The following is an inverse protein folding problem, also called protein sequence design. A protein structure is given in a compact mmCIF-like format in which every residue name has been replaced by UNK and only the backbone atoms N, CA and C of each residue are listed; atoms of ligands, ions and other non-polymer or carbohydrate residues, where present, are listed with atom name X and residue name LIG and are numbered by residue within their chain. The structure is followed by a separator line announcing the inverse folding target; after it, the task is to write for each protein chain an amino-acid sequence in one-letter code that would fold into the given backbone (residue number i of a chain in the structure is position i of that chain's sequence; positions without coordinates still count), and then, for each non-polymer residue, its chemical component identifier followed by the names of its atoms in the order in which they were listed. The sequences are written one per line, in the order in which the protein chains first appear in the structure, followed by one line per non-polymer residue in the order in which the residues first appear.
data_IF_415780315166
#
_entry.id   IF_415780315166
#
_cell.length_a   1.000
_cell.length_b   1.000
_cell.length_c   1.000
_cell.angle_alpha   90.00
_cell.angle_beta   90.00
_cell.angle_gamma   90.00
#
_symmetry.space_group_name_H-M   'P 1'
#
loop_
_entity.id
_entity.type
_entity.pdbx_description
1 polymer ?
#
# COMPACT_ATOMS: atom_id res chain seq x y z
N UNK A 1 -2.01 42.15 2.92
CA UNK A 1 -0.92 40.44 2.61
C UNK A 1 -0.99 40.09 1.01
N UNK A 2 0.66 40.59 0.55
CA UNK A 2 0.71 39.96 -0.99
C UNK A 2 1.65 38.71 -1.00
N UNK A 3 1.04 37.70 -1.81
CA UNK A 3 1.82 36.61 -1.90
C UNK A 3 2.70 36.89 -3.55
N UNK A 4 3.94 36.87 -3.50
CA UNK A 4 5.06 37.08 -4.83
C UNK A 4 5.46 35.43 -4.74
N UNK A 5 4.42 34.87 -5.98
CA UNK A 5 5.06 33.88 -6.30
C UNK A 5 7.19 33.77 -6.51
N UNK A 6 7.76 33.18 -6.79
CA UNK A 6 9.67 33.26 -7.82
C UNK A 6 9.11 31.70 -8.23
N UNK A 7 8.80 32.40 -9.34
CA UNK A 7 9.23 31.25 -10.23
C UNK A 7 10.82 31.15 -11.34
N UNK A 8 11.52 29.71 -10.58
CA UNK A 8 12.67 29.72 -11.06
C UNK A 8 12.70 29.25 -12.52
N UNK A 9 13.22 29.91 -13.50
CA UNK A 9 13.56 29.77 -14.65
C UNK A 9 14.67 28.48 -14.56
N UNK A 10 14.42 26.94 -14.75
CA UNK A 10 15.12 26.48 -15.06
C UNK A 10 15.93 26.31 -16.68
N UNK A 11 17.18 26.34 -17.19
CA UNK A 11 17.99 26.56 -17.73
C UNK A 11 18.13 24.69 -18.90
N UNK A 12 17.82 24.68 -20.11
CA UNK A 12 17.66 23.07 -20.42
C UNK A 12 19.36 22.99 -20.38
N UNK A 13 19.78 21.52 -19.55
CA UNK A 13 21.01 20.65 -19.68
C UNK A 13 20.81 19.99 -21.04
N UNK A 14 21.78 20.66 -21.97
CA UNK A 14 22.04 19.85 -23.16
C UNK A 14 22.78 18.42 -22.21
N UNK A 15 22.07 17.23 -22.87
CA UNK A 15 22.95 15.47 -22.20
C UNK A 15 23.99 15.43 -23.81
N UNK A 16 24.78 15.46 -23.87
CA UNK A 16 25.74 14.97 -25.14
C UNK A 16 26.30 14.14 -24.72
N UNK A 17 26.10 12.62 -23.66
CA UNK A 17 26.78 11.36 -23.68
C UNK A 17 25.91 10.18 -23.72
N UNK A 18 25.70 9.79 -25.06
CA UNK A 18 25.06 7.94 -25.79
C UNK A 18 25.29 7.46 -24.88
N UNK A 19 25.86 6.89 -24.07
CA UNK A 19 27.18 5.98 -22.90
C UNK A 19 25.71 5.55 -22.42
N UNK A 20 24.58 4.52 -22.09
CA UNK A 20 23.86 3.96 -21.74
C UNK A 20 24.60 3.34 -20.61
N UNK A 21 24.32 3.84 -19.28
CA UNK A 21 24.48 3.06 -18.15
C UNK A 21 23.62 2.21 -17.45
N UNK A 22 23.78 1.02 -16.83
CA UNK A 22 22.89 -0.06 -16.90
C UNK A 22 23.11 -0.26 -15.28
N UNK A 23 22.78 0.59 -14.35
CA UNK A 23 22.30 -0.35 -12.95
C UNK A 23 21.64 -1.18 -11.97
N UNK A 24 21.98 -1.38 -11.64
CA UNK A 24 21.06 -2.72 -10.90
C UNK A 24 20.04 -2.16 -9.89
N UNK A 25 19.39 -2.81 -9.63
CA UNK A 25 17.91 -2.75 -9.26
C UNK A 25 17.77 -2.40 -7.53
N UNK A 26 18.86 -2.88 -6.80
CA UNK A 26 19.41 -3.28 -5.56
C UNK A 26 19.60 -1.07 -5.10
N UNK A 27 20.15 -0.58 -5.97
CA UNK A 27 20.44 0.73 -6.19
C UNK A 27 19.14 1.66 -5.95
N UNK A 28 18.12 1.07 -6.87
CA UNK A 28 16.76 2.03 -7.37
C UNK A 28 15.59 2.00 -6.53
N UNK A 29 15.63 0.83 -5.04
CA UNK A 29 14.48 1.18 -3.65
C UNK A 29 15.25 1.86 -2.82
N UNK A 30 15.92 2.85 -2.80
CA UNK A 30 16.55 3.56 -1.89
C UNK A 30 15.54 5.40 -1.89
N UNK A 31 14.94 5.32 -0.55
CA UNK A 31 14.14 6.83 -0.73
C UNK A 31 14.77 7.61 -1.31
N UNK A 32 13.87 8.51 -2.13
CA UNK A 32 13.70 9.87 -2.67
C UNK A 32 15.21 10.24 -2.75
N UNK A 33 15.52 10.61 -1.46
CA UNK A 33 16.81 11.51 -0.80
C UNK A 33 17.88 10.94 -0.93
N UNK A 34 17.94 9.49 -0.87
CA UNK A 34 18.78 8.55 -1.65
C UNK A 34 18.99 8.27 -2.82
N UNK A 35 18.52 8.51 -4.15
CA UNK A 35 18.24 8.40 -5.08
C UNK A 35 18.74 9.64 -5.95
N UNK A 36 18.38 11.11 -5.85
CA UNK A 36 18.77 12.12 -5.60
C UNK A 36 20.44 12.05 -6.01
N UNK A 37 21.01 11.96 -4.89
CA UNK A 37 22.26 11.56 -4.10
C UNK A 37 23.05 10.91 -5.06
N UNK A 38 22.83 9.50 -5.77
CA UNK A 38 23.42 8.58 -6.08
C UNK A 38 23.05 9.43 -7.87
N UNK A 39 22.36 9.82 -7.75
CA UNK A 39 22.24 10.52 -9.54
C UNK A 39 23.46 12.02 -9.74
N UNK A 40 23.03 12.29 -8.66
CA UNK A 40 24.48 13.26 -8.62
C UNK A 40 25.39 13.17 -8.28
N UNK A 41 25.81 11.64 -7.83
CA UNK A 41 27.35 11.54 -7.87
C UNK A 41 27.53 10.36 -8.85
N UNK A 42 26.81 10.06 -9.74
CA UNK A 42 27.07 9.72 -11.04
C UNK A 42 26.89 10.72 -12.09
N UNK A 43 26.67 12.13 -12.04
CA UNK A 43 26.98 12.35 -12.73
C UNK A 43 27.79 13.31 -12.93
N UNK A 44 28.79 13.79 -11.76
CA UNK A 44 29.79 14.60 -11.35
C UNK A 44 31.18 14.40 -10.63
N UNK A 45 31.18 12.87 -11.68
CA UNK A 45 32.93 12.08 -11.78
C UNK A 45 33.46 12.35 -10.30
N UNK A 46 32.83 11.86 -9.35
CA UNK A 46 33.21 11.32 -8.08
C UNK A 46 33.74 12.75 -6.89
N UNK A 47 33.19 13.59 -7.26
CA UNK A 47 33.60 14.81 -6.00
C UNK A 47 32.97 14.38 -4.36
N UNK A 48 33.54 15.10 -3.89
CA UNK A 48 33.25 14.65 -2.21
C UNK A 48 32.30 15.57 -1.66
N UNK A 49 31.18 14.74 -0.94
CA UNK A 49 29.94 15.41 -0.96
C UNK A 49 30.49 16.67 0.49
N UNK A 50 29.55 17.44 0.02
CA UNK A 50 28.96 18.81 0.88
C UNK A 50 28.37 18.25 2.28
N UNK A 51 29.22 18.82 3.39
CA UNK A 51 29.47 18.89 4.93
C UNK A 51 27.72 18.92 5.72
N UNK A 52 26.93 19.77 4.97
CA UNK A 52 25.38 19.44 5.09
C UNK A 52 24.40 18.31 5.27
N UNK A 53 24.86 17.74 4.49
CA UNK A 53 24.06 16.47 4.12
C UNK A 53 24.45 15.59 5.37
N UNK A 54 25.50 15.46 5.97
CA UNK A 54 26.01 14.41 6.99
C UNK A 54 25.29 14.83 8.34
N UNK A 55 24.62 15.76 8.51
CA UNK A 55 24.14 16.09 10.05
C UNK A 55 22.73 15.83 9.64
N UNK A 56 21.81 15.44 8.13
CA UNK A 56 20.23 15.12 8.40
C UNK A 56 19.89 13.46 8.49
N UNK A 57 21.23 12.69 7.82
CA UNK A 57 21.53 11.61 8.17
C UNK A 57 21.17 10.91 9.71
N UNK A 58 21.66 11.73 10.44
CA UNK A 58 22.86 11.33 11.80
C UNK A 58 21.88 11.61 13.00
N UNK A 59 20.62 12.88 12.34
CA UNK A 59 19.59 13.55 13.23
C UNK A 59 17.73 12.28 12.85
N UNK A 60 18.32 11.30 12.47
CA UNK A 60 16.66 10.59 12.18
C UNK A 60 16.83 9.10 12.66
N UNK A 61 18.07 8.56 13.62
CA UNK A 61 18.28 7.30 13.87
C UNK A 61 18.51 6.66 15.40
N UNK A 62 17.98 7.74 15.93
CA UNK A 62 17.87 7.83 17.30
C UNK A 62 16.13 8.23 18.26
N UNK A 63 15.84 7.46 18.11
CA UNK A 63 14.85 6.63 19.75
C UNK A 63 13.67 7.84 20.00
N UNK A 64 12.73 7.36 21.13
CA UNK A 64 12.73 6.04 22.00
C UNK A 64 11.53 5.03 21.80
N UNK A 65 10.72 3.91 22.23
CA UNK A 65 10.81 3.03 23.34
C UNK A 65 11.95 3.97 24.40
N UNK A 66 10.87 4.62 25.09
CA UNK A 66 10.77 5.00 26.61
C UNK A 66 9.61 4.36 27.33
N UNK A 67 9.40 3.17 27.74
CA UNK A 67 8.55 2.77 29.29
C UNK A 67 8.91 1.24 29.49
N UNK A 68 10.07 1.79 29.98
CA UNK A 68 10.67 0.21 30.79
C UNK A 68 11.95 0.70 31.92
N UNK A 69 12.47 2.31 32.56
CA UNK A 69 13.10 2.51 32.80
C UNK A 69 12.59 3.51 34.37
N UNK A 70 11.77 2.76 35.14
CA UNK A 70 11.03 3.83 36.60
C UNK A 70 10.90 2.62 37.60
N UNK A 71 11.64 2.14 37.56
CA UNK A 71 11.63 1.19 39.18
C UNK A 71 12.91 0.69 40.09
N UNK A 72 14.15 1.16 39.63
CA UNK A 72 15.12 0.55 39.87
C UNK A 72 15.81 1.97 40.90
N UNK A 73 15.19 3.14 40.44
CA UNK A 73 15.97 4.48 41.00
C UNK A 73 15.85 5.24 42.83
N UNK A 74 15.12 4.51 43.54
CA UNK A 74 14.62 3.79 44.73
C UNK A 74 14.70 3.26 46.03
N UNK A 75 16.59 2.56 45.34
CA UNK A 75 17.02 1.58 46.57
C UNK A 75 18.57 2.16 47.20
N UNK A 76 18.95 2.96 46.07
CA UNK A 76 20.35 3.81 46.55
C UNK A 76 20.62 5.13 47.98
N UNK A 77 18.85 5.53 48.55
CA UNK A 77 19.72 6.85 49.45
C UNK A 77 19.27 6.54 50.70
N UNK A 78 19.58 5.32 51.01
CA UNK A 78 19.55 4.97 52.57
C UNK A 78 20.26 4.64 53.54
N UNK A 79 21.89 4.73 52.95
CA UNK A 79 22.81 4.36 53.53
C UNK A 79 23.80 5.32 54.28
N UNK A 80 23.45 6.38 54.22
CA UNK A 80 24.31 7.46 54.46
C UNK A 80 24.07 8.33 56.16
N UNK A 81 22.85 7.77 56.93
CA UNK A 81 22.75 8.41 58.24
C UNK A 81 22.89 7.44 59.21
N UNK A 82 24.28 7.15 59.34
CA UNK A 82 24.72 6.21 60.67
C UNK A 82 26.21 6.69 61.30
N UNK A 83 26.58 7.72 61.32
CA UNK A 83 28.07 7.47 61.67
C UNK A 83 28.39 9.28 62.32
N UNK A 84 27.66 9.52 63.48
CA UNK A 84 28.24 11.04 64.52
C UNK A 84 27.32 10.01 65.98
N UNK A 85 27.90 10.32 66.94
CA UNK A 85 28.44 10.32 68.54
C UNK A 85 28.59 9.01 69.05
N UNK A 86 30.05 9.14 68.99
CA UNK A 86 30.46 8.45 70.50
C UNK A 86 31.62 9.51 70.36
N UNK A 87 31.68 10.42 72.22
CA UNK A 87 32.14 10.88 72.52
C UNK A 87 31.40 11.15 73.61
N UNK A 88 32.42 10.94 74.88
CA UNK A 88 32.13 10.83 76.06
C UNK A 88 32.57 10.16 77.18
N UNK A 89 33.78 9.66 77.39
CA UNK A 89 34.60 9.06 78.75
C UNK A 89 35.08 10.09 79.57
N UNK A 90 34.15 9.80 80.34
CA UNK A 90 34.72 11.12 81.69
C UNK A 90 34.91 10.18 82.52
N UNK A 91 36.51 10.27 83.10
CA UNK A 91 36.84 9.87 84.35
C UNK A 91 37.39 10.22 85.27
N UNK A 92 36.41 9.86 86.51
CA UNK A 92 36.03 10.25 87.93
C UNK A 92 36.92 9.14 88.87
N UNK A 93 37.94 10.15 89.20
CA UNK A 93 38.59 9.35 90.45
C UNK A 93 38.27 9.31 91.66
N UNK A 94 38.57 8.11 92.06
CA UNK A 94 38.04 7.50 93.08
C UNK A 94 39.09 7.05 94.76
N UNK A 95 39.33 8.47 95.50
CA UNK A 95 39.78 8.04 96.65
C UNK A 95 39.71 6.95 97.39
N UNK A 96 40.58 6.00 97.69
CA UNK A 96 40.55 5.08 98.88
C UNK A 96 39.92 5.17 100.16
N UNK A 97 38.92 4.56 100.99
CA UNK A 97 38.93 4.95 101.96
C UNK A 97 39.10 3.26 102.68
N UNK A 98 40.12 2.83 103.56
CA UNK A 98 40.31 1.35 104.17
C UNK A 98 38.86 0.88 105.31
N UNK A 99 38.29 0.01 104.53
CA UNK A 99 37.45 -0.92 104.85
C UNK A 99 38.24 -2.03 105.53
N UNK A 100 37.45 -2.09 107.23
CA UNK A 100 38.27 -3.19 107.80
C UNK A 100 37.70 -4.78 107.12
N UNK A 101 38.79 -5.87 107.39
CA UNK A 101 38.33 -7.42 107.30
C UNK A 101 36.61 -7.85 107.20
N UNK A 102 35.72 -7.47 107.86
CA UNK A 102 34.69 -7.32 108.03
C UNK A 102 33.58 -6.92 107.05
N UNK A 103 34.17 -5.69 106.47
CA UNK A 103 32.97 -4.76 105.09
C UNK A 103 33.38 -5.46 103.81
N UNK A 104 34.68 -6.13 103.49
CA UNK A 104 35.17 -6.88 102.65
C UNK A 104 34.21 -8.21 102.73
N UNK A 105 34.02 -9.15 103.70
CA UNK A 105 33.43 -10.10 103.34
C UNK A 105 31.97 -10.00 103.41
N UNK A 106 31.40 -8.54 103.36
CA UNK A 106 29.86 -8.62 103.12
C UNK A 106 29.45 -7.67 101.80
N UNK A 107 30.43 -7.31 101.15
CA UNK A 107 30.85 -6.88 99.69
C UNK A 107 30.88 -8.02 98.95
N UNK A 108 31.91 -9.20 99.45
CA UNK A 108 31.61 -10.42 98.94
C UNK A 108 30.67 -10.96 98.84
N UNK A 109 30.27 -11.18 99.68
CA UNK A 109 29.00 -11.93 99.88
C UNK A 109 27.75 -11.26 99.00
N UNK A 110 27.17 -10.05 99.05
CA UNK A 110 26.77 -9.34 98.36
C UNK A 110 27.15 -9.30 96.32
N UNK A 111 28.68 -9.00 96.28
CA UNK A 111 28.84 -9.47 94.79
C UNK A 111 28.24 -10.91 94.79
N UNK A 112 28.46 -11.79 94.95
CA UNK A 112 28.24 -13.26 95.16
C UNK A 112 26.78 -13.48 94.86
N UNK A 113 25.42 -12.48 95.83
CA UNK A 113 23.99 -12.61 95.29
C UNK A 113 23.91 -11.73 94.25
N UNK A 114 24.36 -10.85 93.91
CA UNK A 114 24.59 -10.29 92.85
C UNK A 114 24.95 -11.08 91.58
N UNK A 115 25.66 -11.78 91.21
CA UNK A 115 26.07 -12.56 90.65
C UNK A 115 24.78 -14.01 90.19
N UNK A 116 24.90 -14.31 91.31
CA UNK A 116 23.49 -15.15 91.19
C UNK A 116 22.09 -14.88 90.59
N UNK A 117 21.79 -13.08 91.06
CA UNK A 117 20.58 -12.92 90.30
C UNK A 117 20.98 -12.58 88.85
N UNK A 118 22.08 -12.04 88.92
CA UNK A 118 22.20 -11.92 87.26
C UNK A 118 22.43 -12.94 85.92
N UNK A 119 23.04 -14.36 87.03
CA UNK A 119 22.60 -15.40 85.86
C UNK A 119 21.28 -16.17 86.07
N UNK A 120 20.55 -15.85 87.55
CA UNK A 120 19.07 -16.04 87.10
C UNK A 120 18.50 -15.00 86.59
N UNK A 121 18.65 -13.93 85.93
CA UNK A 121 18.10 -12.81 84.55
C UNK A 121 18.25 -13.40 83.39
N UNK A 122 19.47 -13.90 83.53
CA UNK A 122 20.34 -14.28 81.83
C UNK A 122 19.71 -15.37 82.02
N UNK A 123 19.61 -16.47 82.73
CA UNK A 123 18.43 -17.25 82.52
C UNK A 123 16.77 -17.60 82.09
N UNK A 124 16.18 -16.12 82.39
CA UNK A 124 15.12 -16.32 82.20
C UNK A 124 15.17 -15.68 81.12
N UNK A 125 15.81 -14.72 80.57
CA UNK A 125 15.86 -13.82 79.23
C UNK A 125 15.99 -14.89 77.64
N UNK A 126 17.04 -16.04 78.36
CA UNK A 126 17.39 -17.18 77.26
C UNK A 126 16.13 -17.88 77.02
N UNK A 127 15.35 -18.03 78.32
CA UNK A 127 14.36 -18.76 78.25
C UNK A 127 13.15 -17.92 77.30
N UNK A 128 12.79 -16.61 77.81
CA UNK A 128 11.78 -15.70 76.76
C UNK A 128 12.56 -15.61 75.36
N UNK A 129 13.94 -15.87 75.09
CA UNK A 129 13.97 -15.56 73.54
C UNK A 129 13.44 -17.14 73.11
N UNK A 130 14.12 -18.14 73.67
CA UNK A 130 13.95 -19.49 73.16
C UNK A 130 11.95 -19.55 73.20
N UNK A 131 11.56 -19.07 73.34
CA UNK A 131 9.85 -19.13 73.69
C UNK A 131 9.36 -18.04 71.95
N UNK A 132 9.84 -16.94 72.46
CA UNK A 132 9.53 -16.00 71.18
C UNK A 132 9.89 -16.84 70.13
N UNK A 133 11.38 -17.30 69.86
CA UNK A 133 11.81 -18.27 68.30
C UNK A 133 11.22 -19.35 68.07
N UNK A 134 9.90 -20.27 69.34
CA UNK A 134 9.46 -21.15 69.12
C UNK A 134 7.92 -20.66 68.40
N UNK A 135 7.51 -19.34 69.33
CA UNK A 135 6.32 -18.84 68.38
C UNK A 135 6.57 -18.49 67.45
N UNK A 136 7.49 -17.80 66.78
CA UNK A 136 8.06 -17.20 65.03
C UNK A 136 7.41 -18.50 64.50
N UNK A 137 8.98 -19.72 65.01
CA UNK A 137 8.68 -20.97 64.07
C UNK A 137 7.53 -21.29 63.80
N UNK A 138 6.64 -21.51 64.82
CA UNK A 138 5.44 -21.58 64.85
C UNK A 138 4.53 -21.13 63.50
N UNK A 139 4.31 -19.73 63.56
CA UNK A 139 3.68 -18.96 62.80
C UNK A 139 4.60 -19.10 61.45
N UNK A 140 5.50 -18.84 60.96
CA UNK A 140 6.17 -19.89 60.07
C UNK A 140 5.43 -21.10 59.07
N UNK A 141 5.44 -21.99 59.77
CA UNK A 141 5.10 -23.59 59.85
C UNK A 141 3.27 -23.23 59.95
N UNK A 142 2.85 -22.71 60.20
CA UNK A 142 1.05 -22.41 60.01
C UNK A 142 1.07 -21.40 58.37
N UNK A 143 1.44 -20.72 58.39
CA UNK A 143 1.76 -20.11 57.13
C UNK A 143 2.58 -20.58 55.80
N UNK A 144 3.36 -21.28 55.91
CA UNK A 144 4.01 -22.56 54.91
C UNK A 144 2.57 -23.71 54.55
N UNK A 145 1.51 -23.69 55.66
CA UNK A 145 1.11 -25.10 55.41
C UNK A 145 -0.18 -24.59 54.57
N UNK A 146 -0.95 -23.29 55.10
CA UNK A 146 -1.75 -22.65 54.40
C UNK A 146 -1.60 -22.00 52.80
N UNK A 147 -0.01 -22.23 52.26
CA UNK A 147 0.25 -21.97 51.17
C UNK A 147 -0.49 -22.94 50.12
N UNK A 148 -1.01 -22.16 48.95
CA UNK A 148 -1.80 -23.01 47.88
C UNK A 148 -0.30 -24.69 47.45
N UNK A 149 -0.90 -25.57 47.75
CA UNK A 149 0.45 -26.22 46.93
C UNK A 149 0.57 -25.54 45.45
N UNK A 150 1.81 -26.00 45.44
CA UNK A 150 2.48 -25.82 43.81
C UNK A 150 1.88 -26.58 42.53
N UNK A 151 1.29 -27.15 43.11
CA UNK A 151 0.21 -28.21 41.99
C UNK A 151 -0.70 -27.48 41.97
N UNK A 152 -1.87 -27.03 42.80
CA UNK A 152 -2.92 -25.82 42.33
C UNK A 152 -2.43 -24.63 41.72
N UNK A 153 -1.25 -23.60 41.85
CA UNK A 153 -0.41 -22.84 40.83
C UNK A 153 0.15 -23.05 39.48
N UNK A 154 0.47 -24.33 39.37
CA UNK A 154 0.48 -24.88 37.64
C UNK A 154 -0.76 -24.76 37.07
N UNK A 155 -1.66 -25.75 37.65
CA UNK A 155 -2.81 -26.34 37.44
C UNK A 155 -3.70 -25.00 36.44
N UNK A 156 -4.02 -23.63 37.64
CA UNK A 156 -3.94 -22.45 37.12
C UNK A 156 -3.51 -22.11 35.91
N UNK A 157 -1.80 -21.83 36.14
CA UNK A 157 -1.12 -21.78 35.15
C UNK A 157 -1.83 -22.35 33.49
N UNK A 158 -1.68 -23.55 33.59
CA UNK A 158 -2.76 -24.05 32.80
C UNK A 158 -3.97 -24.14 31.84
N UNK A 159 -4.74 -23.31 33.23
CA UNK A 159 -5.88 -23.22 32.98
C UNK A 159 -5.91 -21.63 32.03
N UNK A 160 -5.01 -20.86 32.81
CA UNK A 160 -5.17 -19.92 31.89
C UNK A 160 -4.37 -19.66 30.90
N UNK A 161 -3.59 -20.56 30.39
CA UNK A 161 -2.82 -20.79 28.93
C UNK A 161 -3.82 -21.46 27.71
N UNK A 162 -4.56 -22.29 28.27
CA UNK A 162 -5.68 -22.70 27.64
C UNK A 162 -6.44 -21.74 27.44
N UNK A 163 -7.33 -21.22 28.36
CA UNK A 163 -8.18 -19.87 28.00
C UNK A 163 -7.43 -18.84 27.23
N UNK A 164 -6.41 -18.12 27.03
CA UNK A 164 -5.33 -17.45 26.17
C UNK A 164 -5.17 -17.69 24.60
N UNK A 165 -5.22 -19.64 24.82
CA UNK A 165 -4.91 -19.78 23.62
C UNK A 165 -6.52 -19.08 22.61
N UNK A 166 -7.24 -20.17 23.67
CA UNK A 166 -9.20 -20.15 23.13
C UNK A 166 -9.58 -18.90 22.43
N UNK A 167 -8.98 -17.66 23.42
CA UNK A 167 -9.51 -16.14 22.65
C UNK A 167 -8.35 -15.99 21.60
N UNK A 168 -7.18 -16.61 21.56
CA UNK A 168 -6.21 -16.83 20.32
C UNK A 168 -7.16 -16.44 18.93
N UNK A 169 -7.69 -18.06 18.81
CA UNK A 169 -7.77 -18.91 18.03
C UNK A 169 -9.44 -17.87 17.68
N UNK A 170 -10.32 -17.37 18.92
CA UNK A 170 -11.05 -17.02 18.19
C UNK A 170 -11.47 -15.61 17.80
N UNK A 171 -9.93 -14.77 17.92
CA UNK A 171 -9.41 -13.61 17.33
C UNK A 171 -9.47 -13.94 16.08
N UNK A 172 -8.28 -14.63 15.77
CA UNK A 172 -8.22 -15.11 14.67
C UNK A 172 -9.24 -15.75 13.66
N UNK A 173 -10.31 -16.25 14.21
CA UNK A 173 -11.19 -16.71 13.28
C UNK A 173 -12.47 -15.95 13.06
N UNK A 174 -12.24 -14.66 13.70
CA UNK A 174 -13.19 -13.37 13.55
C UNK A 174 -12.45 -12.75 12.24
N UNK A 175 -10.91 -12.04 12.83
CA UNK A 175 -10.04 -11.88 11.32
C UNK A 175 -10.54 -12.43 10.17
N UNK A 176 -10.17 -13.76 10.22
CA UNK A 176 -10.61 -14.20 9.07
C UNK A 176 -11.79 -14.13 8.53
N UNK A 177 -12.98 -14.09 9.32
CA UNK A 177 -14.67 -13.93 8.66
C UNK A 177 -14.54 -12.54 8.22
N UNK A 178 -13.76 -11.25 9.13
CA UNK A 178 -13.92 -10.09 8.30
C UNK A 178 -13.03 -9.69 7.25
N UNK A 179 -11.47 -10.77 6.66
CA UNK A 179 -10.82 -10.34 5.38
C UNK A 179 -11.87 -11.58 4.38
N UNK A 180 -12.72 -12.45 4.49
CA UNK A 180 -13.83 -12.74 3.85
C UNK A 180 -14.98 -11.92 3.44
N UNK A 181 -15.53 -11.55 4.24
CA UNK A 181 -15.99 -10.28 4.42
C UNK A 181 -16.09 -9.05 3.39
N UNK A 182 -14.49 -8.97 3.81
CA UNK A 182 -13.88 -7.77 2.54
C UNK A 182 -13.50 -8.11 1.48
N UNK A 183 -13.21 -9.26 0.99
CA UNK A 183 -13.38 -9.67 -0.22
C UNK A 183 -14.57 -10.53 -1.26
N UNK A 184 -15.48 -10.29 -0.65
CA UNK A 184 -17.15 -10.63 -0.90
C UNK A 184 -17.51 -9.19 -1.33
N UNK A 185 -17.10 -8.24 -0.55
CA UNK A 185 -17.70 -7.09 -0.59
C UNK A 185 -16.57 -6.19 -1.98
N UNK A 186 -15.30 -6.32 -1.99
CA UNK A 186 -14.61 -6.15 -3.62
C UNK A 186 -15.36 -6.82 -4.59
N UNK A 187 -15.28 -7.94 -4.23
CA UNK A 187 -16.29 -8.41 -5.69
C UNK A 187 -17.60 -8.22 -5.73
N UNK A 188 -18.37 -7.68 -5.13
CA UNK A 188 -19.64 -7.03 -5.41
C UNK A 188 -19.37 -5.88 -5.69
N UNK A 189 -18.48 -4.88 -5.16
CA UNK A 189 -18.01 -3.37 -5.89
C UNK A 189 -17.79 -3.68 -7.14
N UNK A 190 -16.80 -4.80 -7.47
CA UNK A 190 -16.37 -4.81 -8.76
C UNK A 190 -17.21 -4.83 -9.96
N UNK A 191 -18.41 -6.09 -9.72
CA UNK A 191 -19.46 -6.56 -10.63
C UNK A 191 -20.43 -5.31 -10.57
N UNK A 192 -20.49 -5.01 -9.57
CA UNK A 192 -21.67 -3.37 -9.80
C UNK A 192 -20.81 -2.24 -10.67
N UNK A 193 -19.33 -2.17 -10.70
CA UNK A 193 -18.83 -1.42 -11.22
C UNK A 193 -18.86 -1.73 -12.40
N UNK A 194 -18.59 -3.03 -13.54
CA UNK A 194 -18.61 -3.53 -14.09
C UNK A 194 -20.04 -3.92 -14.88
N UNK A 195 -21.45 -3.31 -13.99
CA UNK A 195 -22.22 -2.87 -14.63
C UNK A 195 -22.42 -1.95 -14.77
N UNK A 196 -22.26 -0.70 -14.01
CA UNK A 196 -22.26 0.80 -14.44
C UNK A 196 -21.86 0.66 -15.96
N UNK A 197 -20.24 0.52 -15.81
CA UNK A 197 -19.17 0.63 -17.30
C UNK A 197 -20.70 0.34 -18.54
N UNK A 198 -21.46 -1.20 -18.80
CA UNK A 198 -21.92 -1.84 -19.67
C UNK A 198 -23.36 -0.87 -19.95
N UNK A 199 -24.03 -0.47 -19.01
CA UNK A 199 -25.16 0.28 -18.81
C UNK A 199 -24.91 2.20 -19.43
N UNK A 200 -23.27 2.50 -19.11
CA UNK A 200 -22.79 3.41 -20.16
C UNK A 200 -22.60 3.70 -21.41
N UNK A 201 -22.21 1.86 -21.75
CA UNK A 201 -21.99 1.66 -23.07
C UNK A 201 -23.19 1.46 -24.00
N UNK A 202 -24.42 1.13 -23.14
CA UNK A 202 -25.63 0.86 -23.76
C UNK A 202 -26.03 2.16 -23.90
N UNK A 203 -25.65 2.89 -23.16
CA UNK A 203 -26.89 5.11 -23.22
C UNK A 203 -25.88 5.63 -24.43
N UNK A 204 -24.70 5.00 -24.37
CA UNK A 204 -23.54 5.55 -25.58
C UNK A 204 -24.48 5.57 -26.73
N UNK A 205 -24.23 4.04 -27.01
CA UNK A 205 -24.72 3.23 -28.13
C UNK A 205 -26.27 3.74 -28.85
N UNK A 206 -26.79 3.61 -27.80
CA UNK A 206 -28.67 4.48 -28.16
C UNK A 206 -28.10 6.12 -28.45
N UNK A 207 -27.35 6.75 -27.54
CA UNK A 207 -27.09 8.10 -28.29
C UNK A 207 -27.00 8.14 -29.26
N UNK A 208 -25.58 7.32 -30.03
CA UNK A 208 -24.85 7.15 -31.26
C UNK A 208 -25.89 7.15 -32.58
N UNK A 209 -26.86 6.17 -31.94
CA UNK A 209 -28.02 5.40 -32.85
C UNK A 209 -29.27 6.81 -33.21
N UNK A 210 -29.33 7.58 -31.89
CA UNK A 210 -30.12 8.80 -31.99
C UNK A 210 -29.04 9.81 -33.24
N UNK A 211 -28.28 10.35 -32.72
CA UNK A 211 -27.69 11.19 -33.35
C UNK A 211 -27.81 11.01 -35.16
N UNK A 212 -27.41 9.77 -35.59
CA UNK A 212 -27.51 8.57 -36.73
C UNK A 212 -28.81 9.27 -37.21
N UNK A 213 -30.21 8.63 -36.82
CA UNK A 213 -31.28 9.05 -37.51
C UNK A 213 -31.56 10.35 -37.11
N UNK A 214 -31.05 11.40 -36.47
CA UNK A 214 -31.31 12.66 -36.84
C UNK A 214 -30.25 13.48 -37.66
N UNK A 215 -29.07 12.99 -38.35
CA UNK A 215 -28.54 13.21 -39.62
C UNK A 215 -29.50 12.29 -40.69
N UNK A 216 -29.88 11.75 -40.33
CA UNK A 216 -30.77 11.10 -42.00
C UNK A 216 -31.93 11.95 -42.41
N UNK A 217 -32.54 11.95 -40.95
CA UNK A 217 -33.83 12.83 -41.02
C UNK A 217 -33.23 14.58 -41.40
N UNK A 218 -32.39 14.85 -41.38
CA UNK A 218 -31.59 16.13 -41.85
C UNK A 218 -31.39 16.55 -42.99
N UNK A 219 -30.39 15.32 -43.70
CA UNK A 219 -30.74 14.95 -45.10
C UNK A 219 -31.48 14.76 -45.39
N UNK A 220 -32.52 14.15 -45.32
CA UNK A 220 -33.94 14.05 -45.92
C UNK A 220 -34.62 15.24 -46.38
N UNK A 221 -34.67 16.76 -45.02
CA UNK A 221 -35.38 17.30 -45.19
C UNK A 221 -34.57 18.41 -46.12
N UNK A 222 -33.55 18.10 -45.84
CA UNK A 222 -32.27 18.93 -47.16
C UNK A 222 -32.80 19.12 -48.43
N UNK A 223 -33.03 17.53 -48.75
CA UNK A 223 -33.27 16.61 -50.09
C UNK A 223 -34.97 17.60 -50.12
N UNK A 224 -35.64 17.00 -49.55
CA UNK A 224 -37.52 17.65 -49.61
C UNK A 224 -37.34 18.93 -50.18
N UNK A 225 -36.24 20.01 -49.25
CA UNK A 225 -36.17 21.26 -49.76
C UNK A 225 -35.63 22.18 -51.35
N UNK A 226 -35.11 20.85 -51.51
CA UNK A 226 -34.05 20.87 -52.71
C UNK A 226 -35.26 20.72 -54.08
N UNK A 227 -35.94 19.44 -53.77
CA UNK A 227 -36.55 19.02 -54.45
C UNK A 227 -38.02 20.29 -55.07
N UNK A 228 -38.38 20.72 -53.69
CA UNK A 228 -39.45 21.84 -53.77
C UNK A 228 -38.96 23.28 -54.51
N UNK A 229 -37.72 23.57 -54.21
CA UNK A 229 -36.49 24.46 -55.06
C UNK A 229 -36.88 24.27 -56.85
N UNK A 230 -36.85 23.13 -56.97
CA UNK A 230 -36.71 22.37 -58.52
C UNK A 230 -38.03 22.43 -59.09
N UNK A 231 -38.96 21.99 -58.25
CA UNK A 231 -40.16 22.16 -59.03
C UNK A 231 -40.90 23.35 -59.12
N UNK A 232 -40.46 24.73 -57.65
CA UNK A 232 -40.73 26.11 -58.10
C UNK A 232 -40.38 26.47 -59.70
N UNK A 233 -39.18 25.65 -59.81
CA UNK A 233 -38.41 26.98 -61.03
C UNK A 233 -39.10 25.77 -62.69
N UNK A 234 -38.90 24.59 -62.40
CA UNK A 234 -39.67 23.74 -63.39
C UNK A 234 -41.17 24.61 -63.82
N UNK A 235 -42.19 24.43 -62.49
CA UNK A 235 -43.24 25.30 -62.85
C UNK A 235 -43.01 26.83 -63.68
N UNK A 236 -42.32 27.45 -62.92
CA UNK A 236 -41.76 28.95 -63.47
C UNK A 236 -41.49 29.12 -65.05
N UNK A 237 -40.58 28.00 -65.74
CA UNK A 237 -39.97 28.50 -66.83
C UNK A 237 -41.24 27.77 -67.99
N UNK A 238 -42.13 27.30 -67.83
CA UNK A 238 -43.37 26.50 -68.81
C UNK A 238 -43.66 27.42 -69.62
N UNK A 239 -43.96 28.91 -69.71
CA UNK A 239 -44.45 29.69 -70.52
C UNK A 239 -43.51 30.04 -71.77
N UNK A 240 -42.14 29.66 -71.81
CA UNK A 240 -41.36 30.06 -72.82
C UNK A 240 -40.46 28.71 -73.29
N UNK A 241 -41.50 28.14 -74.65
CA UNK A 241 -40.63 27.10 -75.22
C UNK A 241 -39.06 26.69 -75.72
N UNK A 242 -38.37 27.20 -74.63
CA UNK A 242 -36.87 27.13 -74.48
C UNK A 242 -36.64 25.23 -74.29
N UNK A 243 -35.73 24.60 -75.04
CA UNK A 243 -35.50 23.36 -75.30
C UNK A 243 -35.30 22.67 -73.61
N UNK A 244 -35.84 21.80 -73.47
CA UNK A 244 -35.89 20.52 -72.38
C UNK A 244 -34.51 20.15 -72.17
N UNK A 245 -33.56 19.79 -72.99
CA UNK A 245 -32.28 20.21 -72.43
C UNK A 245 -31.38 20.59 -71.74
N UNK A 246 -31.69 22.11 -71.76
CA UNK A 246 -31.15 23.13 -70.84
C UNK A 246 -32.03 22.63 -69.32
N UNK A 247 -33.60 22.36 -69.32
CA UNK A 247 -33.80 22.15 -68.18
C UNK A 247 -33.10 20.49 -67.48
N UNK A 248 -32.86 19.90 -68.12
CA UNK A 248 -32.69 18.67 -67.99
C UNK A 248 -31.38 18.94 -66.93
N UNK A 249 -29.74 19.19 -67.80
CA UNK A 249 -28.70 20.01 -67.41
C UNK A 249 -28.65 20.81 -66.16
N UNK A 250 -29.97 21.74 -65.70
CA UNK A 250 -30.42 22.14 -64.82
C UNK A 250 -30.16 21.45 -63.52
N UNK A 251 -31.46 20.46 -64.05
CA UNK A 251 -31.83 19.41 -62.96
C UNK A 251 -30.15 18.66 -62.54
N UNK A 252 -29.37 17.92 -63.68
CA UNK A 252 -28.98 17.01 -63.01
C UNK A 252 -27.85 17.90 -61.90
N UNK A 253 -27.16 18.68 -62.66
CA UNK A 253 -26.34 20.13 -61.75
C UNK A 253 -27.00 20.25 -60.31
N UNK A 254 -27.90 20.35 -60.27
CA UNK A 254 -28.73 20.95 -58.94
C UNK A 254 -28.97 19.28 -58.16
N UNK A 255 -29.09 18.04 -58.56
CA UNK A 255 -29.43 17.00 -57.98
C UNK A 255 -27.68 16.40 -57.90
N UNK A 256 -26.71 16.69 -58.37
CA UNK A 256 -25.78 16.35 -57.90
C UNK A 256 -25.43 14.78 -59.06
N UNK A 257 -26.42 14.40 -60.19
CA UNK A 257 -26.50 13.09 -60.68
C UNK A 257 -26.04 14.03 -61.80
N UNK A 258 -24.54 13.55 -62.67
CA UNK A 258 -23.92 13.30 -64.14
C UNK A 258 -24.30 12.05 -64.39
N UNK A 259 -25.66 12.27 -65.23
CA UNK A 259 -25.88 10.94 -66.19
C UNK A 259 -25.46 11.43 -68.01
N UNK A 260 -24.42 10.50 -68.20
CA UNK A 260 -24.59 10.46 -69.56
C UNK A 260 -25.48 9.83 -70.18
N UNK A 261 -25.68 9.66 -71.13
CA UNK A 261 -26.66 8.81 -71.98
C UNK A 261 -27.71 9.73 -72.91
N UNK A 262 -28.89 9.24 -73.65
CA UNK A 262 -29.81 9.54 -74.73
C UNK A 262 -30.83 10.55 -73.32
N UNK A 263 -31.68 11.41 -74.30
CA UNK A 263 -31.96 12.54 -73.41
C UNK A 263 -33.82 11.58 -72.22
N UNK A 264 -33.86 10.33 -73.24
CA UNK A 264 -34.67 9.86 -72.18
C UNK A 264 -34.58 8.72 -71.27
N UNK A 265 -32.56 8.75 -71.14
CA UNK A 265 -32.28 7.57 -70.31
C UNK A 265 -31.97 8.68 -68.85
N UNK A 266 -31.68 9.72 -69.44
CA UNK A 266 -31.74 10.99 -68.12
C UNK A 266 -32.25 11.47 -67.24
N UNK A 267 -33.51 11.68 -68.43
CA UNK A 267 -34.92 11.97 -67.97
C UNK A 267 -35.56 11.02 -67.17
N UNK A 268 -35.34 9.75 -67.25
CA UNK A 268 -35.51 8.44 -66.49
C UNK A 268 -35.04 8.52 -65.40
N UNK A 269 -33.51 8.70 -65.44
CA UNK A 269 -32.41 8.48 -64.09
C UNK A 269 -33.46 9.67 -63.27
N UNK A 270 -33.37 10.90 -63.99
CA UNK A 270 -33.80 11.85 -62.71
C UNK A 270 -35.44 11.43 -62.51
N UNK A 271 -36.26 10.75 -62.97
CA UNK A 271 -38.02 10.10 -62.63
C UNK A 271 -37.48 9.45 -61.46
N UNK A 272 -36.70 8.29 -61.46
CA UNK A 272 -36.04 7.33 -60.63
C UNK A 272 -36.03 7.77 -59.49
N UNK A 273 -34.86 8.70 -59.51
CA UNK A 273 -34.59 9.64 -58.22
C UNK A 273 -35.25 10.39 -57.77
N UNK A 274 -36.16 11.13 -58.04
CA UNK A 274 -37.56 11.77 -57.68
C UNK A 274 -38.57 10.49 -56.98
N UNK A 275 -38.49 9.80 -57.95
CA UNK A 275 -39.58 8.91 -57.72
C UNK A 275 -39.68 7.53 -56.27
N UNK A 276 -41.44 7.30 -55.89
CA UNK A 276 -40.78 6.29 -54.65
C UNK A 276 -40.16 5.29 -54.68
N UNK A 277 -39.59 4.49 -55.65
CA UNK A 277 -39.03 3.14 -56.26
C UNK A 277 -37.65 3.59 -55.52
N UNK A 278 -36.89 4.72 -55.00
CA UNK A 278 -35.39 5.26 -54.93
C UNK A 278 -35.63 4.99 -53.11
N UNK A 279 -36.97 5.13 -52.53
CA UNK A 279 -36.35 4.53 -51.17
C UNK A 279 -36.88 3.07 -50.93
N UNK A 280 -37.99 2.29 -51.86
CA UNK A 280 -38.17 0.70 -52.04
C UNK A 280 -36.44 0.25 -51.93
N UNK A 281 -35.42 0.38 -53.05
CA UNK A 281 -34.34 0.26 -53.49
C UNK A 281 -33.52 0.05 -52.40
N UNK A 282 -33.53 1.53 -51.20
CA UNK A 282 -32.23 1.46 -49.97
C UNK A 282 -32.80 0.67 -48.90
N UNK A 283 -33.70 -0.24 -48.63
CA UNK A 283 -34.10 -1.51 -47.75
C UNK A 283 -33.77 -2.22 -48.15
N UNK A 284 -33.86 -2.97 -49.59
CA UNK A 284 -33.60 -4.53 -49.59
C UNK A 284 -31.96 -4.70 -49.96
N UNK A 285 -30.88 -3.91 -50.01
CA UNK A 285 -29.78 -3.78 -49.46
C UNK A 285 -28.75 -3.72 -48.23
N UNK A 286 -29.34 -3.45 -46.96
CA UNK A 286 -28.81 -3.66 -45.90
C UNK A 286 -29.35 -5.25 -45.55
N UNK A 287 -27.85 -5.91 -45.85
CA UNK A 287 -27.65 -7.33 -45.32
C UNK A 287 -28.22 -7.07 -44.42
N UNK A 288 -28.93 -8.10 -44.02
CA UNK A 288 -30.24 -8.80 -42.64
C UNK A 288 -28.63 -9.56 -42.11
N UNK A 289 -27.82 -8.79 -41.24
CA UNK A 289 -27.12 -9.31 -40.39
C UNK A 289 -27.92 -9.48 -39.12
N UNK A 290 -28.64 -11.05 -39.32
CA UNK A 290 -29.18 -11.64 -38.29
C UNK A 290 -27.71 -11.95 -37.70
N UNK A 291 -28.17 -11.50 -35.81
CA UNK A 291 -27.55 -11.90 -35.03
C UNK A 291 -27.02 -12.89 -34.72
N UNK A 292 -25.70 -13.46 -35.74
CA UNK A 292 -24.78 -14.69 -35.67
C UNK A 292 -24.80 -15.10 -34.34
N UNK A 293 -25.56 -16.11 -33.53
CA UNK A 293 -24.92 -15.80 -32.23
C UNK A 293 -23.38 -15.74 -32.07
N UNK A 294 -23.45 -15.23 -31.12
CA UNK A 294 -21.89 -14.98 -30.16
C UNK A 294 -21.25 -16.42 -29.98
N UNK A 295 -20.86 -17.37 -30.66
CA UNK A 295 -20.51 -18.97 -30.18
C UNK A 295 -18.67 -18.36 -30.13
N UNK A 296 -19.20 -18.00 -27.89
CA UNK A 296 -17.82 -18.00 -27.66
C UNK A 296 -16.78 -18.84 -27.74
N UNK A 297 -15.61 -18.23 -28.02
CA UNK A 297 -14.44 -19.04 -27.96
C UNK A 297 -13.99 -19.85 -27.38
N UNK A 298 -14.51 -19.54 -26.18
CA UNK A 298 -14.63 -20.70 -25.10
C UNK A 298 -15.25 -21.89 -24.90
N UNK A 299 -16.32 -22.03 -25.58
CA UNK A 299 -16.98 -23.23 -25.99
C UNK A 299 -16.31 -23.95 -27.40
N UNK A 300 -15.26 -23.22 -27.55
CA UNK A 300 -14.81 -24.25 -29.65
C UNK A 300 -13.56 -25.03 -27.98
N UNK A 301 -14.24 -25.95 -27.84
CA UNK A 301 -12.83 -26.95 -26.91
C UNK A 301 -12.04 -27.55 -27.91
N UNK A 302 -11.03 -27.05 -28.11
CA UNK A 302 -10.00 -27.55 -29.37
C UNK A 302 -8.71 -28.04 -28.07
N UNK A 303 -9.05 -29.35 -27.70
CA UNK A 303 -8.79 -29.79 -27.25
C UNK A 303 -7.70 -30.85 -27.75
N UNK A 304 -6.61 -30.29 -28.57
CA UNK A 304 -5.11 -30.74 -29.12
C UNK A 304 -4.56 -31.42 -28.12
N UNK A 305 -4.60 -32.73 -27.50
CA UNK A 305 -4.17 -33.55 -26.67
C UNK A 305 -2.56 -33.92 -26.50
N UNK A 306 -1.98 -32.49 -26.65
CA UNK A 306 -0.58 -32.32 -26.29
C UNK A 306 -0.36 -32.31 -24.79
N UNK A 307 0.25 -33.21 -24.38
CA UNK A 307 1.09 -32.77 -22.62
C UNK A 307 0.83 -31.19 -22.57
N UNK A 308 0.25 -30.71 -21.19
CA UNK A 308 0.27 -29.47 -20.56
C UNK A 308 1.91 -28.64 -20.71
N UNK A 309 2.27 -28.10 -22.07
CA UNK A 309 3.17 -27.73 -21.62
C UNK A 309 3.33 -26.59 -20.49
N UNK A 310 4.42 -26.87 -19.57
CA UNK A 310 4.36 -25.39 -18.55
C UNK A 310 3.88 -24.69 -19.54
N UNK A 311 3.09 -23.77 -18.28
CA UNK A 311 2.80 -22.58 -18.73
C UNK A 311 3.46 -21.60 -19.66
N UNK A 312 3.35 -21.48 -21.11
CA UNK A 312 4.02 -20.58 -21.42
C UNK A 312 3.74 -18.86 -20.99
N UNK A 313 4.52 -18.54 -19.62
CA UNK A 313 4.72 -17.37 -19.54
C UNK A 313 5.72 -16.63 -20.09
N UNK A 314 5.69 -16.07 -21.84
CA UNK A 314 6.01 -15.30 -22.36
C UNK A 314 6.96 -14.79 -21.74
N UNK A 315 7.97 -14.85 -21.68
CA UNK A 315 8.85 -13.25 -20.81
C UNK A 315 8.32 -12.27 -19.97
N UNK A 316 7.66 -13.28 -18.78
CA UNK A 316 6.79 -12.54 -17.76
C UNK A 316 7.41 -11.00 -17.70
N UNK A 317 6.54 -10.26 -16.70
CA UNK A 317 7.05 -8.68 -16.10
C UNK A 317 8.92 -9.00 -15.29
N UNK A 318 8.91 -10.08 -14.86
CA UNK A 318 10.34 -10.22 -14.01
C UNK A 318 11.17 -10.82 -14.39
N UNK A 319 11.50 -11.77 -15.79
CA UNK A 319 12.10 -12.06 -16.47
C UNK A 319 12.84 -12.00 -17.76
N UNK A 320 14.23 -12.13 -17.51
CA UNK A 320 15.09 -11.05 -18.82
C UNK A 320 14.49 -11.38 -20.44
N UNK A 321 14.49 -10.41 -20.82
CA UNK A 321 14.07 -10.29 -22.35
C UNK A 321 14.93 -11.07 -23.47
N UNK A 322 16.30 -11.00 -23.03
CA UNK A 322 17.17 -11.93 -23.94
C UNK A 322 17.86 -13.36 -23.35
N UNK A 323 17.62 -13.47 -21.99
CA UNK A 323 17.84 -14.95 -21.97
C UNK A 323 16.72 -15.71 -21.44
N UNK A 324 15.72 -14.97 -21.60
CA UNK A 324 14.30 -16.10 -20.92
C UNK A 324 14.25 -16.95 -19.35
N UNK A 325 15.52 -16.67 -18.95
CA UNK A 325 15.85 -17.93 -18.07
C UNK A 325 16.00 -17.09 -16.70
N UNK A 326 16.24 -16.39 -16.92
CA UNK A 326 16.82 -14.97 -15.05
C UNK A 326 15.70 -13.59 -14.75
N UNK A 327 15.88 -13.34 -13.40
CA UNK A 327 14.77 -12.24 -13.45
C UNK A 327 15.44 -11.13 -13.85
N UNK A 328 14.99 -10.39 -14.07
CA UNK A 328 15.36 -9.05 -14.72
C UNK A 328 16.31 -8.28 -13.10
N UNK A 329 17.33 -7.56 -13.39
CA UNK A 329 18.14 -7.34 -12.11
C UNK A 329 18.67 -5.77 -12.69
N UNK A 330 18.13 -5.26 -13.95
CA UNK A 330 19.15 -3.96 -14.38
C UNK A 330 18.14 -3.45 -15.56
N UNK A 331 17.74 -1.89 -14.65
CA UNK A 331 17.19 -1.04 -15.87
C UNK A 331 17.97 -0.31 -16.82
N UNK A 332 17.49 0.24 -17.96
CA UNK A 332 18.43 0.92 -19.10
C UNK A 332 18.33 2.37 -18.92
N UNK A 333 19.65 2.97 -18.56
CA UNK A 333 18.77 4.62 -18.50
C UNK A 333 20.01 5.19 -19.28
N UNK A 334 19.35 6.11 -20.23
CA UNK A 334 17.72 7.12 -19.35
C UNK A 334 16.47 6.70 -19.17
N UNK A 335 16.23 5.56 -20.01
CA UNK A 335 14.67 5.36 -20.26
C UNK A 335 13.86 4.51 -19.44
N UNK A 336 14.53 4.39 -18.41
CA UNK A 336 14.45 3.54 -16.94
C UNK A 336 14.01 1.74 -17.79
N UNK A 337 13.85 1.15 -18.91
CA UNK A 337 13.05 0.13 -18.92
C UNK A 337 13.98 -1.27 -17.94
N UNK A 338 13.33 -1.73 -17.25
CA UNK A 338 14.09 -3.28 -16.96
C UNK A 338 13.50 -3.87 -17.88
N UNK A 339 14.81 -4.44 -18.49
CA UNK A 339 14.72 -5.18 -19.54
C UNK A 339 15.59 -6.12 -19.77
N UNK A 340 16.39 -6.64 -18.84
CA UNK A 340 17.82 -7.68 -18.44
C UNK A 340 18.11 -8.13 -17.39
N UNK A 341 18.64 -8.95 -17.45
CA UNK A 341 19.35 -9.51 -16.11
C UNK A 341 20.90 -9.18 -15.88
N UNK A 342 21.81 -9.08 -14.99
CA UNK A 342 23.01 -8.60 -14.72
C UNK A 342 23.91 -8.78 -16.27
N UNK A 343 24.35 -10.39 -16.29
CA UNK A 343 25.08 -11.29 -17.31
C UNK A 343 24.50 -10.22 -19.07
N UNK A 344 23.02 -10.55 -19.00
CA UNK A 344 23.01 -10.23 -20.77
C UNK A 344 22.85 -8.57 -20.45
N UNK A 345 22.90 -7.94 -19.41
CA UNK A 345 23.26 -6.28 -19.41
C UNK A 345 24.35 -5.74 -20.03
N UNK A 346 25.23 -6.40 -19.50
CA UNK A 346 26.77 -6.29 -20.04
C UNK A 346 27.56 -7.03 -21.61
N UNK A 347 25.99 -7.17 -22.03
CA UNK A 347 25.68 -7.74 -24.03
C UNK A 347 25.65 -6.48 -24.38
N UNK A 348 24.65 -5.58 -23.69
CA UNK A 348 23.75 -4.76 -24.37
C UNK A 348 24.53 -3.21 -24.67
N UNK A 349 24.59 -2.61 -26.02
CA UNK A 349 24.85 -1.09 -25.97
C UNK A 349 23.44 -0.19 -26.14
N UNK A 350 22.22 -0.67 -26.30
CA UNK A 350 20.72 -0.15 -26.26
C UNK A 350 20.35 -0.88 -25.96
N UNK A 351 19.06 -0.54 -25.47
CA UNK A 351 17.36 -0.64 -24.60
C UNK A 351 16.71 -1.46 -25.87
N UNK A 352 16.43 -2.38 -25.84
CA UNK A 352 15.69 -3.38 -26.85
C UNK A 352 14.45 -2.58 -26.80
N UNK A 353 13.70 -1.89 -26.14
CA UNK A 353 12.12 -1.56 -25.74
C UNK A 353 12.57 -0.10 -26.50
N UNK A 354 13.67 0.35 -26.58
CA UNK A 354 13.41 2.11 -27.70
C UNK A 354 13.96 2.00 -29.22
N UNK A 355 15.14 0.69 -29.64
CA UNK A 355 15.09 0.33 -30.59
C UNK A 355 14.09 -0.47 -31.82
N UNK A 356 12.81 -0.20 -30.90
CA UNK A 356 12.10 -0.71 -31.43
C UNK A 356 10.70 -0.15 -31.98
N UNK A 357 11.18 1.31 -31.29
CA UNK A 357 10.03 2.51 -31.74
C UNK A 357 11.36 3.36 -32.62
N UNK A 358 12.05 3.76 -33.22
CA UNK A 358 12.13 4.38 -34.23
C UNK A 358 12.46 3.38 -35.73
#
# INVERSE_FOLDING_TARGET
MKCRSRSAFLAPISYNDNTLRILPLNLLHRPESCRRALYWMVADGGGRLPSTFSHALKRRSLTPLAEEFSTNQVAAERRDAAAVEAGGAGAGSASGGSSGPAEAARREKEAANRRAEEEKARRRAKAAEATAAKKEAKGKNKEAKKAPSAFKLEEERRARAAAEVRAQEERAAQLAAEQEAARRAEREAAELAGAAEQAALREAAELAEALRRSEIDAEEEALARRVSRCEEAVSSESTGGGCLMRLVERLEASLGAATEGSLEERVGAIERLIGPEAAEAAEQHLPVTEPLAAVSLADAGLDTGRPAAPESTMGGEITCIVCFARVKSHAAVPCGHLCACGPCSELMQECPRIAASQ
#
